data_IF_542169600615
#
_entry.id   IF_542169600615
#
_cell.length_a   1.000
_cell.length_b   1.000
_cell.length_c   1.000
_cell.angle_alpha   90.00
_cell.angle_beta   90.00
_cell.angle_gamma   90.00
#
_symmetry.space_group_name_H-M   'P 1'
#
loop_
_entity.id
_entity.type
_entity.pdbx_description
1 polymer ?
#
# COMPACT_ATOMS: atom_id res chain seq x y z
N UNK A 1 4.89 -20.47 7.35
CA UNK A 1 5.26 -19.22 6.70
C UNK A 1 6.50 -19.97 5.46
N UNK A 2 6.64 -19.21 4.12
CA UNK A 2 7.38 -19.95 3.76
C UNK A 2 9.07 -19.20 4.18
N UNK A 3 10.11 -20.32 3.90
CA UNK A 3 11.15 -20.08 4.54
C UNK A 3 11.51 -18.81 3.86
N UNK A 4 11.79 -17.81 2.88
CA UNK A 4 11.90 -16.95 2.03
C UNK A 4 10.41 -15.65 1.67
N UNK A 5 9.72 -15.23 2.36
CA UNK A 5 8.68 -14.49 2.14
C UNK A 5 8.48 -13.34 1.36
N UNK A 6 9.47 -13.11 0.79
CA UNK A 6 9.78 -11.87 -0.30
C UNK A 6 9.72 -12.58 -1.87
N UNK A 7 10.92 -13.87 -1.88
CA UNK A 7 10.84 -14.29 -2.84
C UNK A 7 9.66 -15.34 -3.30
N UNK A 8 8.81 -15.56 -2.03
CA UNK A 8 7.52 -16.22 -2.29
C UNK A 8 6.33 -14.95 -2.23
N UNK A 9 6.66 -13.74 -2.60
CA UNK A 9 5.93 -12.88 -2.92
C UNK A 9 5.84 -12.61 -4.40
N UNK A 10 7.29 -12.62 -4.67
CA UNK A 10 8.09 -12.07 -6.11
C UNK A 10 7.41 -13.02 -6.33
N UNK A 11 7.24 -14.55 -7.02
CA UNK A 11 7.02 -15.72 -7.52
C UNK A 11 5.65 -15.84 -7.65
N UNK A 12 4.90 -15.35 -6.65
CA UNK A 12 3.54 -15.71 -6.65
C UNK A 12 2.83 -14.77 -7.80
N UNK A 13 3.30 -13.03 -7.44
CA UNK A 13 2.96 -11.81 -8.17
C UNK A 13 3.55 -11.64 -9.54
N UNK A 14 4.63 -12.10 -9.89
CA UNK A 14 5.25 -11.95 -10.81
C UNK A 14 4.57 -12.15 -12.46
N UNK A 15 3.19 -13.21 -12.06
CA UNK A 15 2.95 -14.00 -13.40
C UNK A 15 1.55 -13.19 -13.43
N UNK A 16 0.94 -12.23 -12.55
CA UNK A 16 -0.57 -11.45 -12.61
C UNK A 16 -0.62 -10.09 -13.06
N UNK A 17 0.34 -9.36 -13.22
CA UNK A 17 0.34 -7.83 -13.56
C UNK A 17 -1.02 -7.39 -13.92
N UNK A 18 -1.11 -8.03 -15.51
CA UNK A 18 -2.02 -7.50 -16.10
C UNK A 18 -3.77 -7.55 -15.66
N UNK A 19 -3.61 -8.52 -14.37
CA UNK A 19 -5.12 -8.47 -14.02
C UNK A 19 -5.28 -8.83 -12.60
N UNK A 20 -4.00 -8.07 -11.66
CA UNK A 20 -3.74 -7.78 -10.43
C UNK A 20 -4.76 -7.28 -10.08
N UNK A 21 -5.30 -6.00 -10.58
CA UNK A 21 -6.47 -5.25 -9.95
C UNK A 21 -7.46 -5.99 -10.37
N UNK A 22 -7.71 -6.54 -11.43
CA UNK A 22 -9.12 -7.73 -11.20
C UNK A 22 -9.27 -8.32 -10.27
N UNK A 23 -8.34 -9.16 -9.79
CA UNK A 23 -8.24 -9.57 -8.58
C UNK A 23 -8.37 -9.46 -7.52
N UNK A 24 -7.91 -7.95 -6.99
CA UNK A 24 -7.85 -7.67 -5.66
C UNK A 24 -9.70 -7.01 -5.93
N UNK A 25 -9.83 -6.51 -6.86
CA UNK A 25 -11.54 -6.23 -7.46
C UNK A 25 -12.78 -7.31 -6.47
N UNK A 26 -12.08 -8.24 -7.83
CA UNK A 26 -13.03 -9.66 -7.09
C UNK A 26 -13.05 -9.91 -5.63
N UNK A 27 -11.59 -9.97 -4.82
CA UNK A 27 -11.54 -10.22 -3.44
C UNK A 27 -12.14 -9.50 -2.67
N UNK A 28 -12.48 -8.20 -2.92
CA UNK A 28 -12.74 -7.06 -2.23
C UNK A 28 -14.22 -6.90 -2.94
N UNK A 29 -14.65 -7.98 -3.78
CA UNK A 29 -16.31 -7.52 -3.84
C UNK A 29 -16.51 -5.59 -4.62
N UNK A 30 -15.60 -5.73 -5.56
CA UNK A 30 -15.35 -4.45 -5.92
C UNK A 30 -15.43 -3.14 -4.86
N UNK A 31 -14.83 -3.45 -3.42
CA UNK A 31 -14.71 -1.98 -2.78
C UNK A 31 -13.14 -1.97 -2.77
N UNK A 32 -12.51 -2.32 -3.15
CA UNK A 32 -11.00 -1.91 -3.29
C UNK A 32 -10.63 -0.37 -3.97
N UNK A 33 -11.75 0.17 -4.77
CA UNK A 33 -11.57 1.56 -4.85
C UNK A 33 -11.82 2.07 -4.05
N UNK A 34 -12.99 1.84 -3.12
CA UNK A 34 -13.27 2.59 -2.21
C UNK A 34 -12.38 2.69 -0.88
N UNK A 35 -12.17 1.33 -0.98
CA UNK A 35 -11.08 1.54 0.25
C UNK A 35 -9.62 2.10 0.25
N UNK A 36 -9.07 1.67 -1.31
CA UNK A 36 -7.87 2.93 -1.45
C UNK A 36 -8.35 4.09 -1.45
N UNK A 37 -9.38 4.75 -1.91
CA UNK A 37 -9.63 6.42 -1.43
C UNK A 37 -10.08 6.54 -0.02
N UNK A 38 -10.36 5.49 0.43
CA UNK A 38 -10.17 5.96 2.01
C UNK A 38 -8.95 6.21 2.61
N UNK A 39 -7.52 5.06 2.07
CA UNK A 39 -6.35 5.63 2.32
C UNK A 39 -5.74 6.56 2.39
N UNK A 40 -6.09 7.09 0.54
CA UNK A 40 -5.30 8.01 0.07
C UNK A 40 -5.85 9.50 0.73
N UNK A 41 -7.14 9.55 0.88
CA UNK A 41 -7.28 10.96 1.96
C UNK A 41 -6.96 11.16 2.96
N UNK A 42 -6.07 10.11 3.90
CA UNK A 42 -5.48 10.26 5.26
C UNK A 42 -3.85 10.86 4.71
N UNK A 43 -3.44 10.66 3.46
CA UNK A 43 -2.06 11.32 3.45
C UNK A 43 -2.16 12.67 2.39
N UNK A 44 -3.34 12.81 2.06
CA UNK A 44 -4.04 14.20 1.59
C UNK A 44 -4.44 14.96 2.22
N UNK A 45 -4.00 16.45 2.28
CA UNK A 45 -3.38 17.12 1.36
C UNK A 45 -1.80 17.69 1.84
N UNK A 46 -1.01 16.59 2.32
CA UNK A 46 0.16 16.66 2.58
C UNK A 46 0.98 17.26 1.10
N UNK A 47 1.19 18.02 0.82
CA UNK A 47 1.86 18.54 -0.51
C UNK A 47 3.53 18.01 -0.15
N UNK A 48 3.79 17.50 -1.25
CA UNK A 48 5.44 17.30 -1.17
C UNK A 48 6.22 16.20 -1.57
N UNK A 49 6.72 15.09 -1.09
CA UNK A 49 6.87 13.73 -1.66
C UNK A 49 6.58 12.44 -0.79
N UNK A 50 5.97 11.64 -1.47
CA UNK A 50 4.96 11.00 -1.09
C UNK A 50 5.74 9.12 -1.27
N UNK A 51 6.18 8.38 -0.60
CA UNK A 51 5.95 6.95 -0.47
C UNK A 51 5.13 6.07 -1.09
N UNK A 52 4.87 5.50 -2.17
CA UNK A 52 3.83 4.56 -1.84
C UNK A 52 4.72 2.60 -2.23
N UNK A 53 4.55 2.10 -0.83
CA UNK A 53 5.19 0.84 -0.93
C UNK A 53 4.47 -0.48 -1.38
N UNK A 54 5.06 -1.39 -1.74
CA UNK A 54 4.06 -2.30 -2.88
C UNK A 54 3.51 -1.99 -3.73
N UNK A 55 4.09 -1.25 -4.38
CA UNK A 55 3.41 0.19 -5.08
C UNK A 55 2.56 -0.78 -6.36
N UNK A 56 3.30 -2.07 -6.85
CA UNK A 56 2.76 -2.79 -7.84
C UNK A 56 2.41 -2.26 -9.04
N UNK A 57 0.96 -2.30 -9.57
CA UNK A 57 1.06 -1.77 -10.79
C UNK A 57 0.92 -0.07 -10.80
N UNK A 58 1.59 0.59 -9.25
CA UNK A 58 1.19 1.97 -9.74
C UNK A 58 -0.22 2.86 -9.27
N UNK A 59 -1.15 1.37 -8.87
CA UNK A 59 -2.62 2.05 -8.61
C UNK A 59 -2.89 3.33 -7.76
N UNK A 60 -1.99 3.25 -6.73
CA UNK A 60 -2.56 4.24 -5.39
C UNK A 60 -1.59 4.83 -6.07
N UNK A 61 0.00 4.98 -6.58
CA UNK A 61 0.73 6.28 -6.70
C UNK A 61 0.21 6.97 -7.60
N UNK A 62 -0.52 6.73 -9.24
CA UNK A 62 -1.43 6.97 -9.86
C UNK A 62 -2.65 8.32 -9.41
N UNK A 63 -3.37 7.34 -8.48
CA UNK A 63 -4.52 8.37 -7.83
C UNK A 63 -4.26 9.01 -6.40
N UNK A 64 -2.52 9.23 -6.08
CA UNK A 64 -2.27 9.63 -5.38
C UNK A 64 -1.84 11.46 -6.04
N UNK A 65 -0.92 10.75 -6.86
CA UNK A 65 -0.57 12.50 -8.03
C UNK A 65 -1.78 12.93 -8.18
N UNK A 66 -2.77 12.12 -9.02
CA UNK A 66 -3.59 12.82 -9.34
C UNK A 66 -4.54 13.73 -8.47
N UNK A 67 -4.99 12.94 -7.52
CA UNK A 67 -5.45 14.05 -6.61
C UNK A 67 -4.75 14.98 -5.46
N UNK A 68 -3.25 14.72 -5.57
CA UNK A 68 -2.56 16.24 -4.86
C UNK A 68 -2.07 17.07 -5.57
N UNK A 69 -2.56 16.64 -6.99
CA UNK A 69 -2.68 18.24 -8.32
C UNK A 69 -3.40 18.96 -8.00
N UNK A 70 -4.68 18.24 -7.70
CA UNK A 70 -5.98 19.36 -7.37
C UNK A 70 -5.71 20.51 -6.24
N UNK A 71 -4.79 19.65 -5.09
CA UNK A 71 -5.07 20.31 -3.89
C UNK A 71 -3.60 21.76 -3.74
N UNK A 72 -2.95 21.69 -4.42
CA UNK A 72 -1.70 22.39 -5.12
C UNK A 72 -2.56 23.87 -5.35
N UNK A 73 -3.77 23.63 -6.39
CA UNK A 73 -4.50 24.93 -7.06
C UNK A 73 -4.91 26.16 -6.22
N UNK A 74 -5.44 25.09 -4.70
CA UNK A 74 -6.28 25.96 -4.04
C UNK A 74 -5.99 26.44 -2.74
N UNK A 75 -3.96 26.35 -2.44
CA UNK A 75 -3.54 26.67 -1.23
C UNK A 75 -2.37 27.70 -2.04
N UNK A 76 -2.23 28.35 -2.85
CA UNK A 76 -1.45 29.80 -3.18
C UNK A 76 -1.43 30.70 -2.55
N UNK A 77 -1.19 30.66 -1.75
CA UNK A 77 -0.94 32.40 -0.38
C UNK A 77 0.73 32.09 0.34
N UNK A 78 1.04 31.26 0.42
CA UNK A 78 2.14 30.96 1.65
C UNK A 78 3.60 30.71 1.34
N UNK A 79 4.62 31.30 1.36
CA UNK A 79 5.86 31.01 1.29
C UNK A 79 6.86 30.04 1.12
N UNK A 80 7.12 29.10 -0.03
CA UNK A 80 7.87 27.82 0.89
C UNK A 80 9.27 28.73 0.90
N UNK A 81 9.69 28.44 1.90
CA UNK A 81 11.19 27.96 1.92
C UNK A 81 11.66 26.38 1.48
N UNK A 82 12.36 27.30 0.79
CA UNK A 82 13.68 25.64 -0.38
C UNK A 82 14.67 25.45 0.97
N UNK A 83 14.18 23.86 1.04
CA UNK A 83 15.41 23.12 1.94
C UNK A 83 16.41 22.57 1.30
N UNK A 84 17.43 22.77 1.34
CA UNK A 84 18.61 22.26 -0.03
C UNK A 84 18.97 20.82 0.57
N UNK A 85 19.38 20.61 -0.85
CA UNK A 85 20.35 19.21 -1.33
C UNK A 85 20.09 17.67 -0.43
N UNK A 86 19.08 17.01 -0.10
CA UNK A 86 19.10 15.65 -0.15
C UNK A 86 18.43 14.88 -1.47
N UNK A 87 19.16 13.37 -1.81
CA UNK A 87 19.03 12.81 -2.64
C UNK A 87 17.64 12.30 -2.36
N UNK A 88 16.24 13.04 -2.67
CA UNK A 88 15.51 13.19 -2.77
C UNK A 88 14.73 14.72 -3.15
N UNK A 89 15.79 15.44 -3.46
CA UNK A 89 15.44 17.05 -3.12
C UNK A 89 14.56 17.28 -4.55
N UNK A 90 13.58 18.44 -4.40
CA UNK A 90 13.09 19.18 -5.46
C UNK A 90 13.48 19.18 -7.09
N UNK A 91 14.78 18.88 -6.84
CA UNK A 91 15.59 19.09 -8.70
C UNK A 91 15.21 17.85 -9.30
N UNK A 92 15.11 17.82 -10.41
CA UNK A 92 14.15 17.36 -11.46
C UNK A 92 12.85 17.11 -11.83
N UNK A 93 11.74 17.52 -11.16
CA UNK A 93 10.48 17.59 -11.21
C UNK A 93 9.97 18.53 -11.57
N UNK A 94 8.91 18.96 -12.84
CA UNK A 94 8.10 19.78 -13.82
C UNK A 94 7.32 20.14 -13.16
N UNK A 95 6.29 19.96 -12.65
CA UNK A 95 5.04 20.53 -12.00
C UNK A 95 4.65 20.43 -10.72
N UNK A 96 4.43 22.05 -10.22
CA UNK A 96 3.82 21.59 -8.66
C UNK A 96 2.34 20.14 -8.59
N UNK A 97 2.94 19.85 -7.80
CA UNK A 97 1.99 19.01 -7.32
C UNK A 97 2.23 17.71 -6.41
N UNK A 98 1.66 16.81 -6.02
CA UNK A 98 2.25 15.79 -5.02
C UNK A 98 2.93 15.20 -6.03
N UNK A 99 4.38 14.55 -5.33
CA UNK A 99 5.37 13.69 -6.05
C UNK A 99 4.99 12.38 -5.61
N UNK A 100 5.28 11.64 -6.21
CA UNK A 100 4.75 10.00 -6.23
C UNK A 100 6.46 9.30 -6.19
N UNK A 101 6.81 8.77 -5.18
CA UNK A 101 7.56 7.59 -5.43
C UNK A 101 6.88 6.18 -5.18
N UNK A 102 7.06 5.52 -6.12
CA UNK A 102 6.23 3.66 -5.96
C UNK A 102 7.75 3.08 -5.79
N UNK A 103 7.84 2.05 -4.57
CA UNK A 103 8.69 0.91 -4.51
C UNK A 103 8.40 -0.28 -4.43
N UNK A 104 8.36 -1.50 -5.25
CA UNK A 104 7.66 -2.47 -5.31
C UNK A 104 9.31 -3.79 -5.24
N UNK A 105 8.63 -4.83 -4.75
CA UNK A 105 9.79 -5.79 -4.76
C UNK A 105 9.71 -7.04 -6.78
N UNK A 106 8.83 -6.38 -6.76
CA UNK A 106 8.59 -7.35 -8.06
C UNK A 106 8.59 -6.62 -9.84
N UNK A 107 9.65 -6.61 -9.92
CA UNK A 107 10.00 -5.95 -11.42
C UNK A 107 8.30 -5.74 -12.44
N UNK A 108 8.19 -6.97 -12.66
CA UNK A 108 6.97 -7.43 -13.17
C UNK A 108 5.94 -6.32 -13.33
N UNK A 109 5.82 -6.12 -11.85
CA UNK A 109 4.58 -5.27 -11.39
C UNK A 109 5.13 -4.02 -12.12
N UNK A 110 6.53 -3.21 -11.77
CA UNK A 110 6.47 -2.32 -11.70
C UNK A 110 6.40 -1.83 -13.32
N UNK A 111 7.26 -3.08 -14.07
CA UNK A 111 6.94 -2.65 -15.29
C UNK A 111 5.50 -2.18 -16.07
N UNK A 112 4.61 -2.94 -15.46
CA UNK A 112 3.21 -2.72 -16.01
C UNK A 112 2.80 -1.03 -15.47
N UNK A 113 3.50 -0.91 -13.94
CA UNK A 113 2.98 0.25 -13.81
C UNK A 113 3.30 1.52 -14.35
N UNK A 114 4.70 0.88 -14.62
CA UNK A 114 5.22 2.34 -15.76
C UNK A 114 4.40 2.68 -17.11
N UNK A 115 3.82 1.28 -17.89
CA UNK A 115 2.86 1.30 -18.75
C UNK A 115 1.79 2.78 -18.32
N UNK A 116 1.35 1.91 -17.38
CA UNK A 116 0.01 2.77 -16.67
C UNK A 116 0.50 4.79 -16.03
N UNK A 117 2.10 4.26 -15.36
CA UNK A 117 1.64 6.24 -15.61
C UNK A 117 2.19 6.77 -16.69
N UNK A 118 2.91 6.21 -17.71
CA UNK A 118 3.36 6.96 -19.21
C UNK A 118 2.10 7.00 -19.84
N UNK A 119 0.36 5.72 -19.96
CA UNK A 119 -0.59 6.44 -20.36
C UNK A 119 -1.61 7.38 -19.74
N UNK A 120 -1.30 7.53 -18.36
CA UNK A 120 -1.60 8.48 -17.49
C UNK A 120 -1.02 9.87 -17.62
N UNK A 121 -0.22 10.10 -18.64
CA UNK A 121 0.83 11.09 -18.55
C UNK A 121 1.34 12.02 -17.16
N UNK A 122 1.85 10.95 -16.57
CA UNK A 122 2.64 11.02 -15.31
C UNK A 122 3.74 10.74 -14.75
N UNK A 123 4.49 10.49 -15.68
CA UNK A 123 5.78 10.72 -15.43
C UNK A 123 6.17 11.44 -14.93
N UNK A 124 6.00 12.87 -14.85
CA UNK A 124 6.48 14.13 -14.10
C UNK A 124 6.35 14.10 -12.51
N UNK A 125 5.34 13.35 -12.23
CA UNK A 125 5.12 13.44 -11.19
C UNK A 125 5.04 11.41 -10.21
N UNK A 126 5.54 10.62 -10.92
CA UNK A 126 5.37 9.44 -10.38
C UNK A 126 6.55 8.92 -10.98
N UNK A 127 7.87 8.30 -10.03
CA UNK A 127 8.59 7.40 -10.24
C UNK A 127 8.56 5.84 -9.36
N UNK A 128 9.08 4.87 -10.37
CA UNK A 128 8.81 3.53 -9.68
C UNK A 128 10.63 3.51 -9.52
N UNK A 129 10.93 2.52 -8.63
CA UNK A 129 12.03 1.82 -8.18
C UNK A 129 11.42 0.24 -7.95
N UNK A 130 12.51 -0.08 -7.91
CA UNK A 130 12.52 -1.86 -6.96
C UNK A 130 13.23 -1.87 -5.92
N UNK A 131 12.43 -2.17 -5.11
CA UNK A 131 13.07 -2.09 -3.40
C UNK A 131 12.40 -3.16 -2.95
N UNK A 132 13.15 -2.89 -1.67
CA UNK A 132 12.41 -3.57 -0.29
C UNK A 132 11.85 -3.16 0.27
N UNK A 133 10.49 -3.40 1.33
CA UNK A 133 10.04 -2.88 2.42
C UNK A 133 10.93 -2.82 3.67
N UNK A 134 11.27 -3.80 4.16
CA UNK A 134 12.11 -3.88 5.05
C UNK A 134 13.56 -3.56 5.61
N UNK A 135 13.85 -2.91 3.86
CA UNK A 135 15.17 -1.91 3.96
C UNK A 135 15.04 -0.86 2.35
N UNK A 136 14.45 0.27 2.82
CA UNK A 136 14.18 1.10 2.14
C UNK A 136 15.71 1.89 1.53
N UNK A 137 15.93 2.13 0.19
CA UNK A 137 17.40 3.01 0.06
C UNK A 137 16.97 4.29 0.14
N UNK A 138 16.47 4.74 1.55
CA UNK A 138 16.12 6.75 1.50
C UNK A 138 17.00 6.54 2.53
N UNK A 139 17.05 8.08 2.81
CA UNK A 139 17.53 8.48 4.23
C UNK A 139 15.93 8.42 4.94
N UNK A 140 16.44 8.67 6.40
CA UNK A 140 15.81 9.25 7.29
C UNK A 140 14.47 10.61 7.15
N UNK A 141 13.29 10.39 7.22
CA UNK A 141 12.74 11.98 7.56
C UNK A 141 12.78 12.61 6.10
N UNK A 142 12.65 11.45 4.67
CA UNK A 142 12.89 12.34 3.16
C UNK A 142 11.83 12.31 2.72
N UNK A 143 10.62 12.01 3.43
CA UNK A 143 9.03 11.89 2.93
C UNK A 143 8.13 12.28 3.66
N UNK A 144 7.30 13.37 2.98
CA UNK A 144 6.00 13.98 3.86
C UNK A 144 4.90 12.98 4.05
N UNK A 145 4.68 12.23 3.76
CA UNK A 145 3.75 11.14 3.01
C UNK A 145 3.81 9.62 3.23
N UNK A 146 3.76 8.55 3.28
CA UNK A 146 3.74 7.18 3.15
C UNK A 146 2.67 6.43 2.79
N UNK A 147 2.36 5.67 2.07
CA UNK A 147 1.15 4.43 1.78
C UNK A 147 1.90 3.34 1.61
N UNK A 148 1.32 2.37 1.78
CA UNK A 148 1.55 0.83 1.35
C UNK A 148 -0.07 0.07 1.88
N UNK A 149 -0.12 -1.21 1.15
CA UNK A 149 -1.35 -1.53 0.24
C UNK A 149 -0.94 -2.81 0.28
N UNK A 150 -1.46 -4.10 1.19
CA UNK A 150 -1.69 -5.49 0.99
C UNK A 150 0.07 -6.05 1.69
N UNK A 151 0.98 -5.35 2.16
CA UNK A 151 2.13 -5.53 2.51
C UNK A 151 2.41 -6.49 3.33
N UNK A 152 2.47 -6.33 4.71
CA UNK A 152 2.38 -6.70 5.99
C UNK A 152 2.35 -8.50 6.11
N UNK A 153 1.63 -9.69 4.95
CA UNK A 153 1.68 -10.40 5.20
C UNK A 153 2.57 -10.86 4.63
N UNK A 154 3.37 -10.04 3.58
CA UNK A 154 4.77 -11.02 3.06
C UNK A 154 6.06 -10.69 3.06
N UNK A 155 6.03 -9.75 4.50
CA UNK A 155 7.36 -9.44 5.21
C UNK A 155 7.88 -10.08 6.58
N UNK A 156 9.02 -10.62 6.58
CA UNK A 156 9.46 -11.36 7.08
C UNK A 156 9.16 -11.03 8.93
N UNK A 157 9.46 -9.78 9.44
CA UNK A 157 9.27 -9.20 10.36
C UNK A 157 8.55 -7.82 10.15
N UNK A 158 7.02 -8.08 10.59
CA UNK A 158 5.91 -6.80 10.65
C UNK A 158 6.63 -5.67 11.25
N UNK A 159 6.71 -6.10 12.81
CA UNK A 159 7.59 -4.29 13.58
C UNK A 159 8.45 -4.17 12.54
N UNK A 160 9.86 -5.12 12.50
CA UNK A 160 10.82 -3.93 11.68
C UNK A 160 10.72 -3.41 10.62
N UNK A 161 9.53 -3.96 9.84
CA UNK A 161 9.01 -3.65 9.00
C UNK A 161 8.37 -2.23 8.87
N UNK A 162 7.82 -1.99 9.84
CA UNK A 162 6.72 -0.95 9.91
C UNK A 162 7.65 0.02 10.76
N UNK A 163 9.01 -0.48 11.26
CA UNK A 163 10.29 0.55 11.81
C UNK A 163 10.67 1.18 11.00
N UNK A 164 10.75 0.26 10.03
CA UNK A 164 11.78 1.13 8.77
C UNK A 164 11.04 2.04 8.14
N UNK A 165 9.87 1.66 7.49
CA UNK A 165 8.69 2.54 6.88
C UNK A 165 8.62 4.01 7.78
N UNK A 166 8.65 3.64 8.80
CA UNK A 166 8.97 5.09 9.87
C UNK A 166 9.91 5.75 9.82
N UNK A 167 11.08 5.28 10.23
CA UNK A 167 12.41 5.68 9.64
C UNK A 167 12.10 6.90 8.56
N UNK A 168 11.77 6.61 7.13
CA UNK A 168 12.06 7.10 6.04
C UNK A 168 10.80 8.58 6.08
N UNK A 169 9.79 8.32 6.87
CA UNK A 169 9.13 9.08 7.35
C UNK A 169 9.44 10.08 7.62
N UNK A 170 9.03 11.82 7.41
CA UNK A 170 9.33 12.86 8.53
C UNK A 170 8.91 12.95 9.43
N UNK A 171 9.29 13.96 10.88
CA UNK A 171 8.42 14.04 12.11
C UNK A 171 7.24 14.92 11.40
N UNK A 172 5.87 14.51 12.10
CA UNK A 172 4.72 15.07 11.69
C UNK A 172 4.26 14.72 9.96
N UNK A 173 4.90 13.50 9.75
CA UNK A 173 4.61 13.11 8.45
C UNK A 173 3.60 11.96 8.45
N UNK A 174 2.91 11.58 7.65
CA UNK A 174 1.28 10.83 7.96
C UNK A 174 1.63 9.51 7.33
N UNK A 175 1.55 8.57 7.65
CA UNK A 175 1.40 7.16 7.03
C UNK A 175 -0.14 6.94 7.16
N UNK A 176 -0.01 5.94 5.90
CA UNK A 176 -1.71 5.15 6.09
C UNK A 176 -1.46 4.09 5.06
N UNK A 177 -1.89 2.73 5.61
CA UNK A 177 -2.46 1.25 4.73
C UNK A 177 -3.63 0.96 4.54
N UNK A 178 -3.74 0.13 3.80
CA UNK A 178 -4.55 -0.22 3.61
C UNK A 178 -4.75 -1.91 3.31
N UNK A 179 -4.95 -2.73 3.89
CA UNK A 179 -4.91 -4.65 3.91
C UNK A 179 -6.11 -4.85 3.83
N UNK A 180 -5.99 -6.44 3.45
CA UNK A 180 -7.47 -7.02 3.61
C UNK A 180 -7.43 -7.58 5.28
N UNK A 181 -9.06 -7.86 5.58
CA UNK A 181 -9.04 -8.16 7.29
C UNK A 181 -9.96 -9.29 7.32
N UNK A 182 -10.26 -9.79 8.15
CA UNK A 182 -10.90 -11.12 8.39
C UNK A 182 -12.14 -10.47 9.51
N UNK A 183 -13.43 -10.65 8.48
CA UNK A 183 -14.63 -10.42 9.29
C UNK A 183 -14.68 -11.32 10.65
N UNK A 184 -15.19 -10.37 11.75
CA UNK A 184 -15.87 -11.02 13.04
C UNK A 184 -17.36 -11.44 13.03
N UNK A 185 -17.82 -12.25 13.96
CA UNK A 185 -19.21 -12.13 14.13
C UNK A 185 -19.64 -13.78 13.46
N UNK A 186 -20.53 -14.39 14.24
CA UNK A 186 -21.16 -15.51 13.94
C UNK A 186 -21.50 -15.87 12.59
N UNK A 187 -22.25 -14.69 11.66
CA UNK A 187 -22.37 -14.81 10.16
C UNK A 187 -21.38 -14.47 8.99
N UNK A 188 -20.70 -13.52 9.61
CA UNK A 188 -20.03 -12.62 8.45
C UNK A 188 -18.32 -13.80 8.14
N UNK A 189 -17.82 -13.95 9.39
CA UNK A 189 -16.95 -15.34 9.63
C UNK A 189 -16.78 -16.62 9.23
N UNK A 190 -18.18 -17.03 8.77
CA UNK A 190 -18.08 -18.22 8.41
C UNK A 190 -18.91 -17.89 6.77
N UNK A 191 -19.08 -16.73 6.26
CA UNK A 191 -19.52 -16.08 4.71
C UNK A 191 -18.21 -16.45 3.65
N UNK A 192 -17.43 -15.57 5.06
CA UNK A 192 -15.91 -15.30 4.25
C UNK A 192 -15.09 -16.26 4.65
N UNK A 193 -15.30 -17.41 5.12
CA UNK A 193 -14.45 -18.39 4.96
C UNK A 193 -14.82 -19.14 3.66
N UNK A 194 -16.60 -19.64 3.92
CA UNK A 194 -16.53 -20.00 2.64
C UNK A 194 -16.47 -19.54 1.06
N UNK A 195 -16.59 -17.91 1.11
CA UNK A 195 -16.48 -17.36 -0.53
C UNK A 195 -14.60 -17.38 -0.11
N UNK A 196 -14.17 -17.13 0.73
CA UNK A 196 -12.52 -17.24 0.07
C UNK A 196 -12.14 -19.16 0.01
N UNK A 197 -12.49 -19.77 0.65
CA UNK A 197 -11.80 -21.10 0.71
C UNK A 197 -12.92 -21.91 -1.16
N UNK A 198 -14.09 -21.27 -1.30
CA UNK A 198 -14.82 -22.20 -2.49
C UNK A 198 -14.79 -21.46 -3.41
N UNK A 199 -15.65 -20.24 -3.47
CA UNK A 199 -15.95 -18.70 -4.42
C UNK A 199 -14.81 -18.57 -5.74
N UNK A 200 -14.36 -17.95 -4.06
CA UNK A 200 -12.56 -17.03 -5.16
C UNK A 200 -11.63 -18.27 -5.62
N UNK A 201 -11.25 -19.16 -5.23
CA UNK A 201 -10.51 -20.40 -5.90
C UNK A 201 -11.20 -20.56 -7.13
N UNK A 202 -12.63 -21.49 -7.50
CA UNK A 202 -13.83 -21.21 -8.06
C UNK A 202 -13.89 -20.18 -9.25
N UNK A 203 -14.11 -19.21 -9.03
CA UNK A 203 -14.07 -18.32 -9.57
C UNK A 203 -12.74 -17.50 -10.33
N UNK A 204 -11.42 -17.93 -9.45
CA UNK A 204 -10.03 -17.70 -9.74
C UNK A 204 -9.98 -18.78 -11.33
N UNK A 205 -10.53 -20.23 -10.79
CA UNK A 205 -10.21 -21.11 -12.12
C UNK A 205 -10.83 -20.88 -13.29
N UNK A 206 -12.24 -20.13 -13.02
CA UNK A 206 -12.75 -19.96 -14.62
C UNK A 206 -12.52 -18.68 -15.32
N UNK A 207 -11.53 -17.69 -14.50
CA UNK A 207 -11.53 -16.45 -15.20
C UNK A 207 -9.91 -16.73 -15.64
N UNK A 208 -9.01 -17.34 -14.77
CA UNK A 208 -7.93 -17.15 -14.92
C UNK A 208 -7.19 -18.28 -14.93
N UNK A 209 -7.56 -19.53 -15.15
CA UNK A 209 -7.09 -21.21 -15.08
C UNK A 209 -6.29 -21.69 -13.85
N UNK A 210 -5.42 -22.61 -13.84
CA UNK A 210 -4.90 -23.11 -12.75
C UNK A 210 -4.21 -22.74 -11.85
N UNK A 211 -3.82 -20.89 -12.70
CA UNK A 211 -2.64 -20.11 -11.65
C UNK A 211 -3.29 -19.05 -10.88
N UNK A 212 -4.74 -18.66 -11.68
CA UNK A 212 -5.58 -18.05 -10.90
C UNK A 212 -6.24 -19.07 -9.43
N UNK A 213 -6.33 -20.33 -9.67
CA UNK A 213 -6.87 -21.09 -9.20
C UNK A 213 -6.20 -21.15 -7.57
N UNK A 214 -4.87 -21.51 -7.99
CA UNK A 214 -3.85 -21.49 -7.05
C UNK A 214 -3.87 -20.14 -6.38
N UNK A 215 -3.84 -18.81 -6.69
CA UNK A 215 -3.78 -17.65 -5.64
C UNK A 215 -5.21 -17.43 -5.45
N UNK A 216 -5.88 -17.70 -5.26
CA UNK A 216 -7.41 -18.10 -4.97
C UNK A 216 -7.52 -19.07 -3.63
N UNK A 217 -6.97 -20.26 -3.80
CA UNK A 217 -6.58 -21.08 -3.06
C UNK A 217 -5.86 -20.29 -1.64
N UNK A 218 -4.58 -19.93 -1.93
CA UNK A 218 -3.62 -19.20 -1.28
C UNK A 218 -4.37 -18.21 -0.39
N UNK A 219 -4.76 -16.76 -1.01
CA UNK A 219 -5.27 -15.92 -0.56
C UNK A 219 -5.97 -16.13 0.94
N UNK A 220 -7.05 -16.90 1.07
CA UNK A 220 -7.91 -16.69 1.92
C UNK A 220 -7.27 -17.55 3.19
N UNK A 221 -6.53 -18.57 3.04
CA UNK A 221 -6.29 -19.03 4.66
C UNK A 221 -4.69 -17.80 4.71
N UNK A 222 -4.08 -17.36 4.06
CA UNK A 222 -2.79 -16.41 4.11
C UNK A 222 -3.77 -15.04 5.04
N UNK A 223 -4.43 -14.85 4.57
CA UNK A 223 -5.01 -13.24 5.18
C UNK A 223 -5.35 -13.78 6.92
N UNK A 224 -6.47 -15.31 6.85
CA UNK A 224 -6.67 -15.50 7.84
C UNK A 224 -5.51 -16.19 9.12
N UNK A 225 -4.47 -16.44 8.72
CA UNK A 225 -3.02 -16.62 9.68
C UNK A 225 -2.67 -15.51 9.63
N UNK A 226 -2.43 -14.95 9.24
CA UNK A 226 -2.01 -13.60 9.34
C UNK A 226 -2.55 -12.97 10.33
N UNK A 227 -3.92 -12.90 10.20
CA UNK A 227 -4.56 -12.02 11.83
C UNK A 227 -5.05 -12.89 13.05
N UNK A 228 -4.68 -13.98 12.19
CA UNK A 228 -4.66 -15.16 13.81
C UNK A 228 -3.33 -14.81 14.76
N UNK A 229 -2.24 -14.73 13.95
CA UNK A 229 -0.73 -14.24 14.75
C UNK A 229 -0.69 -12.46 15.26
N UNK A 230 -1.57 -11.99 13.67
CA UNK A 230 -0.96 -10.41 14.41
C UNK A 230 -2.66 -9.43 14.15
N UNK A 231 -3.33 -9.71 15.33
CA UNK A 231 -4.60 -9.38 15.38
C UNK A 231 -4.49 -7.23 14.98
N UNK A 232 -5.64 -7.17 14.91
CA UNK A 232 -5.85 -5.45 14.49
C UNK A 232 -5.03 -4.91 15.62
N UNK A 233 -5.30 -5.36 16.99
CA UNK A 233 -4.75 -4.64 18.39
C UNK A 233 -3.68 -4.72 18.19
N UNK A 234 -2.72 -6.12 17.48
CA UNK A 234 -1.07 -6.10 17.55
C UNK A 234 -0.90 -5.01 17.04
N UNK A 235 -1.80 -5.14 15.70
CA UNK A 235 -1.16 -4.02 14.76
C UNK A 235 -1.05 -2.88 15.29
N UNK A 236 -2.18 -2.09 16.06
CA UNK A 236 -2.13 -0.81 16.08
C UNK A 236 -0.56 -0.37 17.29
N UNK A 237 -0.45 -1.48 18.17
CA UNK A 237 0.93 -1.44 19.03
C UNK A 237 2.04 -1.99 18.47
N UNK A 238 2.20 -2.08 17.37
CA UNK A 238 2.77 -2.24 15.78
C UNK A 238 3.33 -0.78 15.72
N UNK A 239 2.64 0.17 15.11
CA UNK A 239 2.51 0.98 14.67
C UNK A 239 3.37 2.39 15.66
N UNK A 240 2.45 2.01 16.86
CA UNK A 240 2.95 3.11 18.43
C UNK A 240 4.28 2.81 18.36
N UNK A 241 5.06 1.54 18.54
CA UNK A 241 6.08 0.64 18.53
C UNK A 241 7.34 1.24 17.75
N UNK A 242 6.64 1.45 16.57
CA UNK A 242 7.52 1.90 15.47
C UNK A 242 7.51 3.62 15.60
N UNK A 243 6.56 4.23 16.40
CA UNK A 243 7.39 5.91 16.41
C UNK A 243 6.17 6.65 15.90
N UNK A 244 4.83 5.76 15.74
CA UNK A 244 4.18 6.45 15.21
C UNK A 244 2.69 7.14 16.23
N UNK A 245 2.16 8.07 16.62
CA UNK A 245 0.83 8.29 17.24
C UNK A 245 0.06 8.43 16.40
N UNK A 246 -1.65 9.18 17.14
CA UNK A 246 -2.62 8.77 16.24
C UNK A 246 -3.10 8.17 15.81
N UNK A 247 -2.74 6.96 15.97
CA UNK A 247 -2.83 5.51 15.59
C UNK A 247 -4.76 5.42 15.58
N UNK A 248 -5.32 5.48 14.28
CA UNK A 248 -6.45 5.33 13.79
C UNK A 248 -6.46 4.21 12.86
N UNK A 249 -7.75 3.20 13.03
CA UNK A 249 -8.27 1.98 12.01
C UNK A 249 -9.44 2.15 11.85
N UNK A 250 -9.63 1.59 10.86
CA UNK A 250 -11.00 1.49 10.08
C UNK A 250 -11.27 0.18 9.43
N UNK A 251 -11.77 -0.50 9.92
CA UNK A 251 -12.29 -1.56 9.68
C UNK A 251 -14.29 -1.18 8.56
N UNK A 252 -13.99 -1.67 6.96
CA UNK A 252 -14.33 -1.53 5.84
C UNK A 252 -14.99 -2.62 5.86
N UNK A 253 -16.43 -2.67 5.06
CA UNK A 253 -16.81 -3.47 3.96
C UNK A 253 -17.65 -4.83 5.30
N UNK A 254 -17.94 -4.50 6.02
CA UNK A 254 -18.55 -5.88 7.10
C UNK A 254 -16.99 -6.76 7.37
N UNK A 255 -16.27 -6.07 7.72
CA UNK A 255 -14.87 -6.47 8.03
C UNK A 255 -13.82 -6.97 7.22
N UNK A 256 -14.11 -6.79 5.62
CA UNK A 256 -13.21 -7.38 4.54
C UNK A 256 -12.19 -6.92 4.72
N UNK A 257 -11.92 -4.85 4.81
CA UNK A 257 -11.17 -4.25 4.93
C UNK A 257 -10.32 -3.61 6.03
N UNK A 258 -9.43 -2.96 5.67
CA UNK A 258 -8.71 -2.37 7.51
C UNK A 258 -8.12 -1.44 6.50
N UNK A 259 -8.51 -0.11 6.76
CA UNK A 259 -7.80 1.46 6.83
C UNK A 259 -7.40 1.65 8.05
N UNK A 260 -6.15 1.82 8.26
CA UNK A 260 -5.00 2.27 9.25
C UNK A 260 -4.02 3.49 8.46
N UNK A 261 -3.98 4.66 9.19
CA UNK A 261 -3.11 5.56 9.31
C UNK A 261 -2.78 6.16 10.79
N UNK A 262 -1.30 6.74 10.49
CA UNK A 262 -1.17 7.34 11.87
C UNK A 262 -0.01 8.51 11.84
N UNK A 263 0.52 9.54 12.66
CA UNK A 263 2.04 10.33 12.24
C UNK A 263 2.74 10.23 12.70
N UNK A 264 4.00 10.65 12.16
CA UNK A 264 5.56 9.84 12.88
C UNK A 264 5.38 11.09 14.37
N UNK A 265 6.17 10.90 15.09
CA UNK A 265 6.17 11.71 16.48
C UNK A 265 6.87 12.74 16.19
N UNK A 266 6.80 13.62 16.45
CA UNK A 266 7.95 14.80 16.51
C UNK A 266 9.38 14.35 17.78
N UNK A 267 10.40 14.84 16.83
CA UNK A 267 11.53 14.44 18.02
C UNK A 267 11.53 15.35 19.39
#
# INVERSE_FOLDING_TARGET
MPADPNRFARDLFAPLPARYDLLAEVLSFGQNGRWRSAMVDRVLPAGGVILDVASGTAGVALQLAARGGTAGNAADGGQRRAANGAPGSAAGWGQPGARVVGVDLTEQMLRQGHRRVTAARRGDQVRLLVGRAEQLPFPDGCFDALTFTYLLRYVRDPQATLTELARVLRPGGTMASLEFCVPTGAVWHPAWWAYTRLALPAGGFLLGGREWFRVGRFLGPNISAHYRRYPVSWTVEAWQKAGLTDVGARVMSLGGGLVMWGTRAGA
#
